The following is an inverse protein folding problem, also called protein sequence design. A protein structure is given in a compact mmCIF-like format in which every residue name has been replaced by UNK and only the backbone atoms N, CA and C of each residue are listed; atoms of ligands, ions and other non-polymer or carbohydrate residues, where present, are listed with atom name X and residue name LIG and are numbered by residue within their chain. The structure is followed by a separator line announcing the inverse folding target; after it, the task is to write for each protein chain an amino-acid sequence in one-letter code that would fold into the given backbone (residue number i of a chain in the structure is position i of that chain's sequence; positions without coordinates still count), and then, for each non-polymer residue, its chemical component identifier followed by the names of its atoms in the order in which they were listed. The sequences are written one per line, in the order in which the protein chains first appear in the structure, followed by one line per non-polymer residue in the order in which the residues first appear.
data_IF_544575771215
#
_entry.id   IF_544575771215
#
_cell.length_a   1.000
_cell.length_b   1.000
_cell.length_c   1.000
_cell.angle_alpha   90.00
_cell.angle_beta   90.00
_cell.angle_gamma   90.00
#
_symmetry.space_group_name_H-M   'P 1'
#
loop_
_entity.id
_entity.type
_entity.pdbx_description
1 polymer ?
#
# COMPACT_ATOMS: atom_id res chain seq x y z
N UNK A 1 -18.42 38.37 -38.67
CA UNK A 1 -18.93 38.45 -37.53
C UNK A 1 -19.94 36.88 -37.18
N UNK A 2 -19.34 36.22 -36.93
CA UNK A 2 -19.80 34.80 -36.49
C UNK A 2 -20.60 34.90 -35.71
N UNK A 3 -21.94 34.23 -35.50
CA UNK A 3 -22.76 34.29 -34.98
C UNK A 3 -22.53 33.07 -34.28
N UNK A 4 -22.51 33.19 -32.63
CA UNK A 4 -22.26 31.82 -31.80
C UNK A 4 -23.78 31.13 -31.53
N UNK A 5 -24.10 30.10 -31.65
CA UNK A 5 -25.22 29.62 -31.56
C UNK A 5 -25.36 29.34 -29.99
N UNK A 6 -27.34 29.79 -29.86
CA UNK A 6 -27.66 29.11 -28.07
C UNK A 6 -27.05 27.59 -27.84
N UNK A 7 -26.62 26.45 -28.83
CA UNK A 7 -25.77 25.58 -27.98
C UNK A 7 -24.93 25.47 -27.47
N UNK A 8 -23.68 26.97 -28.33
CA UNK A 8 -22.37 27.12 -27.17
C UNK A 8 -22.52 28.05 -26.46
N UNK A 9 -23.81 28.71 -26.01
CA UNK A 9 -23.86 29.36 -24.37
C UNK A 9 -23.88 28.08 -23.80
N UNK A 10 -24.83 26.84 -23.52
CA UNK A 10 -25.42 25.96 -22.91
C UNK A 10 -24.26 24.56 -22.71
N UNK A 11 -22.88 24.97 -23.38
CA UNK A 11 -22.07 23.89 -23.54
C UNK A 11 -21.03 24.80 -22.15
N UNK A 12 -21.27 26.14 -21.93
CA UNK A 12 -20.43 26.56 -21.28
C UNK A 12 -20.90 26.63 -19.72
N UNK A 13 -22.20 26.23 -19.61
CA UNK A 13 -22.49 26.51 -18.03
C UNK A 13 -22.66 24.95 -17.89
N UNK A 14 -22.12 23.59 -18.32
CA UNK A 14 -21.79 22.79 -17.92
C UNK A 14 -20.67 22.13 -17.27
N UNK A 15 -19.68 23.08 -17.45
CA UNK A 15 -18.43 22.32 -16.66
C UNK A 15 -18.46 23.62 -15.67
N UNK A 16 -19.01 24.00 -15.03
CA UNK A 16 -19.14 24.71 -13.50
C UNK A 16 -18.64 23.61 -12.37
N UNK A 17 -17.94 23.33 -12.10
CA UNK A 17 -17.47 22.51 -10.58
C UNK A 17 -17.07 23.24 -9.96
N UNK A 18 -18.27 24.00 -9.12
CA UNK A 18 -17.94 24.64 -8.18
C UNK A 18 -17.60 24.06 -6.99
N UNK A 19 -16.15 23.82 -6.57
CA UNK A 19 -15.87 23.44 -5.22
C UNK A 19 -16.09 24.28 -4.05
N UNK A 20 -17.14 23.51 -3.32
CA UNK A 20 -17.10 24.50 -2.02
C UNK A 20 -16.13 24.01 -0.94
N UNK A 21 -15.46 24.86 -0.43
CA UNK A 21 -14.51 24.80 1.03
C UNK A 21 -15.46 24.86 1.92
N UNK A 22 -15.76 23.73 2.52
CA UNK A 22 -16.21 23.34 3.72
C UNK A 22 -15.39 23.16 4.67
N UNK A 23 -15.37 24.20 6.00
CA UNK A 23 -14.38 23.99 6.96
C UNK A 23 -15.36 22.96 8.03
N UNK A 24 -15.41 21.66 7.65
CA UNK A 24 -16.26 20.77 8.19
C UNK A 24 -15.06 20.61 9.74
N UNK A 25 -15.45 20.36 10.80
CA UNK A 25 -15.00 19.80 11.93
C UNK A 25 -14.05 18.40 12.01
N UNK A 26 -13.13 18.10 12.23
CA UNK A 26 -12.30 16.54 11.74
C UNK A 26 -13.63 15.45 12.18
N UNK A 27 -14.05 15.40 13.24
CA UNK A 27 -15.09 14.14 13.38
C UNK A 27 -16.29 14.51 12.65
N UNK A 28 -16.71 15.44 12.00
CA UNK A 28 -17.56 15.30 10.55
C UNK A 28 -17.29 14.85 9.46
N UNK A 29 -16.25 14.85 9.23
CA UNK A 29 -15.27 14.96 8.20
C UNK A 29 -14.96 13.35 8.27
N UNK A 30 -14.36 12.68 9.47
CA UNK A 30 -14.59 11.38 9.85
C UNK A 30 -15.40 10.21 9.61
N UNK A 31 -16.55 11.13 10.26
CA UNK A 31 -18.33 10.53 10.13
C UNK A 31 -18.54 10.22 8.76
N UNK A 32 -18.64 11.42 7.89
CA UNK A 32 -18.77 11.35 6.62
C UNK A 32 -17.99 10.14 6.16
N UNK A 33 -16.85 10.92 5.79
CA UNK A 33 -15.56 9.48 5.10
C UNK A 33 -16.92 7.94 5.28
N UNK A 34 -16.67 7.83 6.64
CA UNK A 34 -17.40 6.34 7.17
C UNK A 34 -18.17 6.07 6.82
N UNK A 35 -19.51 7.08 6.77
CA UNK A 35 -21.07 6.34 6.48
C UNK A 35 -20.66 6.85 5.09
N UNK A 36 -20.60 7.82 4.15
CA UNK A 36 -20.17 7.53 2.74
C UNK A 36 -19.77 6.15 2.42
N UNK A 37 -18.14 5.99 2.59
CA UNK A 37 -17.46 4.55 2.64
C UNK A 37 -17.92 3.22 2.89
N UNK A 38 -18.76 3.54 4.07
CA UNK A 38 -19.44 2.23 4.38
C UNK A 38 -21.00 1.91 3.41
N UNK A 39 -21.62 3.41 3.24
CA UNK A 39 -23.25 2.85 1.87
C UNK A 39 -22.09 1.97 0.65
N UNK A 40 -20.68 3.25 -0.19
CA UNK A 40 -20.12 2.83 -0.87
C UNK A 40 -19.69 1.17 -1.05
N UNK A 41 -19.67 0.22 -0.03
CA UNK A 41 -19.32 -0.87 0.42
C UNK A 41 -20.55 -1.65 0.42
N UNK A 42 -21.30 -0.99 1.01
CA UNK A 42 -22.74 -2.06 0.52
C UNK A 42 -23.99 -1.39 -0.22
N UNK A 43 -23.66 -0.76 -0.95
CA UNK A 43 -24.18 -0.23 -2.19
C UNK A 43 -23.93 -1.76 -3.77
N UNK A 44 -23.08 -2.13 -3.94
CA UNK A 44 -22.53 -2.89 -4.64
C UNK A 44 -22.89 -4.49 -4.14
N UNK A 45 -23.37 -4.48 -3.19
CA UNK A 45 -23.51 -5.86 -2.34
C UNK A 45 -25.12 -6.13 -2.26
N UNK A 46 -25.55 -4.71 -2.04
CA UNK A 46 -27.23 -4.33 -1.85
C UNK A 46 -27.88 -4.19 -3.36
N UNK A 47 -27.01 -3.63 -4.31
CA UNK A 47 -27.79 -3.30 -5.47
C UNK A 47 -27.42 -4.88 -6.53
N UNK A 48 -26.36 -5.97 -6.07
CA UNK A 48 -26.51 -6.92 -7.14
C UNK A 48 -27.26 -8.07 -6.66
N UNK A 49 -28.05 -7.57 -5.43
CA UNK A 49 -29.39 -8.36 -5.33
C UNK A 49 -29.62 -9.67 -6.11
N UNK A 50 -29.28 -11.15 -6.39
CA UNK A 50 -29.38 -11.96 -6.84
C UNK A 50 -29.25 -12.45 -8.89
N UNK A 51 -28.73 -10.90 -9.04
CA UNK A 51 -28.52 -10.89 -10.61
C UNK A 51 -27.43 -11.72 -11.13
N UNK A 52 -27.37 -12.60 -12.04
CA UNK A 52 -26.40 -12.85 -12.44
C UNK A 52 -25.28 -12.22 -12.65
N UNK A 53 -23.83 -12.83 -12.06
CA UNK A 53 -22.55 -12.63 -12.17
C UNK A 53 -22.24 -11.60 -13.93
N UNK A 54 -22.30 -10.63 -13.63
CA UNK A 54 -21.36 -9.71 -14.57
C UNK A 54 -20.05 -10.50 -15.09
N UNK A 55 -19.52 -11.38 -16.69
CA UNK A 55 -18.82 -11.87 -16.92
C UNK A 55 -17.69 -11.27 -16.75
N UNK A 56 -16.68 -11.86 -15.43
CA UNK A 56 -15.03 -11.32 -15.57
C UNK A 56 -14.44 -11.88 -15.66
N UNK A 57 -12.76 -11.34 -16.27
CA UNK A 57 -11.66 -11.97 -16.15
C UNK A 57 -11.05 -11.60 -15.31
N UNK A 58 -10.35 -13.27 -14.56
CA UNK A 58 -9.45 -12.94 -13.50
C UNK A 58 -8.33 -11.99 -13.64
N UNK A 59 -7.53 -13.20 -14.78
CA UNK A 59 -6.44 -11.79 -14.81
C UNK A 59 -6.32 -10.41 -15.14
N UNK A 60 -7.60 -10.23 -15.49
CA UNK A 60 -7.62 -8.33 -16.16
C UNK A 60 -8.58 -7.64 -14.74
N UNK A 61 -8.54 -8.31 -13.58
CA UNK A 61 -9.22 -7.74 -12.55
C UNK A 61 -7.38 -7.88 -11.62
N UNK A 62 -7.08 -8.94 -11.62
CA UNK A 62 -5.60 -8.69 -10.85
C UNK A 62 -4.64 -7.42 -11.61
N UNK A 63 -4.87 -7.85 -13.27
CA UNK A 63 -3.76 -6.53 -13.46
C UNK A 63 -4.31 -5.26 -13.14
N UNK A 64 -5.92 -4.98 -13.22
CA UNK A 64 -6.26 -3.80 -12.95
C UNK A 64 -5.80 -3.35 -11.27
N UNK A 65 -5.84 -4.41 -10.30
CA UNK A 65 -5.21 -4.07 -8.67
C UNK A 65 -3.82 -4.12 -8.85
N UNK A 66 -3.21 -4.49 -9.77
CA UNK A 66 -1.50 -4.16 -9.59
C UNK A 66 -1.28 -3.23 -10.58
N UNK A 67 -2.16 -2.47 -10.95
CA UNK A 67 -1.84 -1.30 -11.73
C UNK A 67 -2.28 0.04 -11.03
N UNK A 68 -3.50 -0.49 -10.25
CA UNK A 68 -3.50 0.52 -9.07
C UNK A 68 -2.59 0.68 -8.13
N UNK A 69 -2.56 -0.89 -7.53
CA UNK A 69 -0.90 -0.75 -6.72
C UNK A 69 0.43 0.27 -6.93
N UNK A 70 0.61 0.33 -8.26
CA UNK A 70 1.74 0.98 -8.83
C UNK A 70 1.74 2.06 -8.76
N UNK A 71 0.27 2.77 -8.67
CA UNK A 71 0.28 3.85 -9.12
C UNK A 71 -0.21 4.71 -7.26
N UNK A 72 -0.54 3.85 -6.65
CA UNK A 72 -0.43 4.28 -4.87
C UNK A 72 0.92 4.67 -4.24
N UNK A 73 1.93 3.29 -5.07
CA UNK A 73 3.63 3.25 -4.45
C UNK A 73 3.75 4.11 -4.95
N UNK A 74 3.58 5.08 -6.27
CA UNK A 74 3.92 6.21 -7.27
C UNK A 74 3.90 7.09 -6.66
N UNK A 75 2.78 7.33 -6.04
CA UNK A 75 2.69 8.83 -5.46
C UNK A 75 3.04 8.64 -3.96
N UNK A 76 3.25 8.01 -3.60
CA UNK A 76 4.31 7.87 -2.16
C UNK A 76 5.19 8.17 -2.52
N UNK A 77 6.02 7.74 -3.70
CA UNK A 77 7.43 8.21 -3.72
C UNK A 77 7.76 9.47 -3.89
N UNK A 78 6.46 10.28 -5.39
CA UNK A 78 6.61 11.54 -5.38
C UNK A 78 5.95 11.99 -3.96
N UNK A 79 5.37 11.93 -3.27
CA UNK A 79 4.90 12.94 -2.05
C UNK A 79 6.51 12.70 -1.26
N UNK A 80 7.30 11.51 -1.12
CA UNK A 80 8.42 11.79 -0.51
C UNK A 80 9.41 12.85 -0.79
N UNK A 81 9.38 12.48 -2.04
CA UNK A 81 10.38 13.48 -3.48
C UNK A 81 10.70 15.01 -3.04
N UNK A 82 8.85 15.22 -2.94
CA UNK A 82 8.19 16.43 -2.86
C UNK A 82 8.68 17.01 -1.32
N UNK A 83 8.83 16.16 -0.27
CA UNK A 83 8.32 16.36 0.89
C UNK A 83 10.15 16.81 1.16
N UNK A 84 10.67 15.88 0.78
CA UNK A 84 12.36 15.76 1.12
C UNK A 84 13.21 17.41 0.23
N UNK A 85 12.72 18.26 -0.21
CA UNK A 85 12.90 19.28 -0.71
C UNK A 85 13.28 20.22 0.11
N UNK A 86 12.24 20.30 1.12
CA UNK A 86 12.06 21.05 2.21
C UNK A 86 13.13 20.96 3.15
N UNK A 87 13.41 19.19 3.20
CA UNK A 87 14.67 19.30 4.26
C UNK A 87 16.05 19.36 4.18
N UNK A 88 16.38 19.90 2.74
CA UNK A 88 17.48 20.29 2.36
C UNK A 88 18.00 21.70 3.23
N UNK A 89 19.25 21.83 3.84
CA UNK A 89 20.23 22.81 4.51
C UNK A 89 20.71 23.69 3.67
N UNK A 90 21.65 24.55 4.50
CA UNK A 90 22.46 25.35 3.98
C UNK A 90 22.27 26.90 3.33
N UNK A 91 22.81 27.98 2.92
CA UNK A 91 22.07 29.35 2.80
C UNK A 91 21.74 28.97 1.45
N UNK A 92 21.76 28.00 0.14
CA UNK A 92 20.91 28.05 -0.81
C UNK A 92 19.65 26.79 -0.71
N UNK A 93 19.55 26.53 0.51
CA UNK A 93 18.40 25.19 0.45
C UNK A 93 19.20 24.12 -0.18
N UNK A 94 20.18 23.86 -0.71
CA UNK A 94 20.64 22.80 -1.42
C UNK A 94 21.18 21.63 -0.84
N UNK A 95 21.85 21.64 0.64
CA UNK A 95 23.01 20.79 1.05
C UNK A 95 21.99 19.65 1.92
N UNK A 96 22.68 18.50 1.36
CA UNK A 96 22.08 16.74 1.50
C UNK A 96 22.25 16.65 3.19
N UNK A 97 21.49 17.05 4.17
CA UNK A 97 21.24 16.69 5.39
C UNK A 97 21.25 15.29 5.60
N UNK A 98 21.59 14.12 7.23
CA UNK A 98 21.81 13.13 7.24
C UNK A 98 19.78 12.65 7.16
N UNK A 99 19.05 13.51 7.65
CA UNK A 99 17.41 13.04 8.14
C UNK A 99 17.40 13.08 6.56
N UNK A 100 17.21 14.14 5.49
CA UNK A 100 16.51 14.17 4.20
C UNK A 100 17.01 12.94 3.84
N UNK A 101 18.46 12.51 3.79
CA UNK A 101 19.14 11.34 2.89
C UNK A 101 18.10 10.01 3.39
N UNK A 102 18.10 10.23 5.06
CA UNK A 102 17.36 9.05 5.66
C UNK A 102 15.82 9.12 5.47
N UNK A 103 15.00 9.83 5.05
CA UNK A 103 13.98 10.22 4.85
C UNK A 103 13.60 9.40 3.35
N UNK A 104 14.41 9.96 2.53
CA UNK A 104 14.40 9.42 0.97
C UNK A 104 14.70 7.96 1.33
N UNK A 105 15.67 7.32 1.67
CA UNK A 105 16.27 6.20 1.31
C UNK A 105 15.20 5.33 1.87
N UNK A 106 14.65 5.59 3.16
CA UNK A 106 13.60 5.32 3.88
C UNK A 106 12.09 5.04 2.35
N UNK A 107 11.98 6.09 2.34
CA UNK A 107 10.75 6.08 1.55
C UNK A 107 10.85 5.53 0.10
N UNK A 108 12.20 5.48 -0.55
CA UNK A 108 12.14 4.41 -1.62
C UNK A 108 12.27 3.10 -1.68
N UNK A 109 12.76 2.67 0.00
CA UNK A 109 13.01 1.66 0.08
C UNK A 109 11.94 0.98 0.69
N UNK A 110 11.31 1.47 1.33
CA UNK A 110 9.61 0.99 1.80
C UNK A 110 9.21 0.81 0.80
N UNK A 111 8.53 1.90 -0.66
CA UNK A 111 8.22 1.51 -1.86
C UNK A 111 8.48 0.04 -2.62
N UNK A 112 9.69 0.44 -2.74
CA UNK A 112 10.43 -1.24 -3.93
C UNK A 112 10.26 -2.38 -2.88
N UNK A 113 10.08 -2.52 -1.05
CA UNK A 113 9.98 -3.29 -0.09
C UNK A 113 8.78 -3.73 -0.73
N UNK A 114 7.62 -2.89 -0.90
CA UNK A 114 6.14 -2.98 -0.62
C UNK A 114 5.52 -3.48 -1.63
N UNK A 115 6.27 -3.31 -2.82
CA UNK A 115 6.17 -3.46 -4.59
C UNK A 115 6.55 -5.04 -4.75
N UNK A 116 7.94 -5.13 -4.02
CA UNK A 116 8.40 -6.49 -4.15
C UNK A 116 7.64 -7.79 -3.55
N UNK A 117 6.77 -7.71 -2.40
CA UNK A 117 6.17 -8.38 -1.06
C UNK A 117 4.69 -8.24 -2.39
N UNK A 118 4.14 -7.50 -2.75
CA UNK A 118 3.25 -7.67 -3.71
C UNK A 118 3.07 -8.34 -4.80
N UNK A 119 3.98 -8.32 -5.75
CA UNK A 119 4.43 -8.84 -6.94
C UNK A 119 4.72 -10.07 -6.84
N UNK A 120 5.47 -10.61 -5.37
CA UNK A 120 5.48 -12.04 -5.20
C UNK A 120 4.56 -13.05 -5.69
N UNK A 121 3.36 -12.50 -5.34
CA UNK A 121 2.15 -13.56 -5.15
C UNK A 121 1.33 -12.96 -6.73
N UNK A 122 0.78 -14.95 -7.53
CA UNK A 122 0.23 -14.54 -8.58
C UNK A 122 -1.26 -14.58 -8.61
N UNK A 123 -1.62 -13.06 -7.99
CA UNK A 123 -3.11 -13.14 -7.75
C UNK A 123 -3.53 -13.83 -9.18
N UNK A 124 -3.46 -13.44 -10.33
CA UNK A 124 -4.18 -13.82 -11.31
C UNK A 124 -4.53 -15.22 -11.50
N UNK A 125 -3.28 -16.07 -11.52
CA UNK A 125 -3.64 -17.71 -11.38
C UNK A 125 -4.64 -17.88 -9.91
N UNK A 126 -4.51 -17.49 -9.10
CA UNK A 126 -5.41 -17.85 -7.92
C UNK A 126 -6.27 -17.53 -7.94
N UNK A 127 -7.19 -15.95 -8.31
CA UNK A 127 -8.38 -15.49 -8.84
C UNK A 127 -8.98 -16.66 -10.47
N UNK A 128 -8.02 -16.67 -11.09
CA UNK A 128 -8.60 -17.90 -12.13
C UNK A 128 -9.11 -19.33 -11.71
N UNK A 129 -8.00 -19.72 -10.74
CA UNK A 129 -8.60 -21.10 -10.11
C UNK A 129 -9.92 -21.31 -8.96
N UNK A 130 -9.71 -19.86 -8.42
CA UNK A 130 -11.41 -19.75 -7.08
C UNK A 130 -11.71 -18.53 -7.39
N UNK A 131 -12.40 -18.29 -8.44
CA UNK A 131 -13.55 -17.16 -8.87
C UNK A 131 -14.48 -17.19 -8.16
N UNK A 132 -14.88 -17.65 -6.87
CA UNK A 132 -15.62 -17.46 -5.52
C UNK A 132 -15.03 -16.43 -4.90
N UNK A 133 -13.88 -16.35 -4.79
CA UNK A 133 -13.40 -15.28 -3.87
C UNK A 133 -13.07 -14.11 -4.18
N UNK A 134 -13.67 -13.62 -5.89
CA UNK A 134 -13.44 -12.28 -6.30
C UNK A 134 -13.83 -11.27 -5.20
N UNK A 135 -14.67 -11.65 -4.71
CA UNK A 135 -15.06 -10.24 -3.65
C UNK A 135 -14.10 -10.09 -2.25
N UNK A 136 -13.89 -11.26 -1.97
CA UNK A 136 -12.13 -11.37 -0.60
C UNK A 136 -11.16 -10.59 -1.47
N UNK A 137 -11.40 -11.02 -2.64
CA UNK A 137 -10.02 -10.54 -3.21
C UNK A 137 -10.45 -8.64 -3.56
N UNK A 138 -11.19 -8.16 -3.95
CA UNK A 138 -11.65 -6.60 -3.98
C UNK A 138 -11.55 -6.33 -3.17
N UNK A 139 -12.41 -6.66 -1.89
CA UNK A 139 -12.78 -5.69 -0.67
C UNK A 139 -11.39 -6.31 0.23
N UNK A 140 -10.63 -6.96 0.04
CA UNK A 140 -9.59 -7.25 1.03
C UNK A 140 -8.32 -6.17 0.31
N UNK A 141 -8.13 -6.12 -0.63
CA UNK A 141 -7.36 -5.04 -1.48
C UNK A 141 -7.92 -3.27 -0.99
N UNK A 142 -9.31 -3.02 0.14
CA UNK A 142 -9.23 -1.79 0.40
C UNK A 142 -8.16 -1.37 1.64
N UNK A 143 -7.82 -2.27 2.55
CA UNK A 143 -7.16 -1.82 3.53
C UNK A 143 -5.69 -2.19 3.22
N UNK A 144 -5.26 -2.45 2.53
CA UNK A 144 -4.07 -3.00 1.64
C UNK A 144 -3.74 -1.76 1.03
N UNK A 145 -4.69 -1.18 0.28
CA UNK A 145 -4.50 0.05 -0.14
C UNK A 145 -4.32 1.23 0.55
N UNK A 146 -4.85 1.50 1.36
CA UNK A 146 -5.02 2.41 2.55
C UNK A 146 -3.30 2.16 3.54
N UNK A 147 -2.97 0.96 3.37
CA UNK A 147 -1.68 0.44 4.10
C UNK A 147 -0.66 1.23 3.38
N UNK A 148 -1.07 1.28 1.72
CA UNK A 148 0.35 1.79 1.18
C UNK A 148 0.05 3.29 1.11
N UNK A 149 -1.04 4.16 0.99
CA UNK A 149 -1.29 5.18 0.95
C UNK A 149 -0.86 6.12 2.54
N UNK A 150 -1.23 5.27 3.78
CA UNK A 150 -0.72 5.66 5.21
C UNK A 150 0.66 5.60 5.15
N UNK A 151 1.15 4.62 3.94
CA UNK A 151 2.80 4.82 4.51
C UNK A 151 3.32 5.66 3.39
N UNK A 152 2.90 6.23 2.52
CA UNK A 152 3.11 7.47 2.03
C UNK A 152 2.68 9.16 2.68
N UNK A 153 1.61 8.92 3.72
CA UNK A 153 1.11 10.03 4.63
C UNK A 153 2.31 9.81 5.65
N UNK A 154 2.67 8.84 6.19
CA UNK A 154 3.46 8.84 7.16
C UNK A 154 5.09 8.81 7.03
N UNK A 155 5.40 8.69 5.64
CA UNK A 155 6.95 9.71 5.21
C UNK A 155 6.66 11.18 4.88
N UNK A 156 5.23 11.72 4.54
CA UNK A 156 5.17 13.59 4.74
C UNK A 156 4.97 13.77 6.37
N UNK A 157 4.51 13.05 7.23
CA UNK A 157 4.30 13.54 8.80
C UNK A 157 6.06 13.43 9.31
N UNK A 158 6.77 12.50 8.69
CA UNK A 158 8.29 12.14 8.78
C UNK A 158 9.32 13.98 8.82
N UNK A 159 9.03 14.11 6.90
CA UNK A 159 9.59 15.05 6.86
C UNK A 159 9.09 16.70 7.78
N UNK A 160 7.81 16.57 8.06
CA UNK A 160 7.20 17.61 8.86
C UNK A 160 7.94 17.53 10.26
N UNK A 161 7.94 16.60 10.68
CA UNK A 161 8.61 16.53 12.06
C UNK A 161 10.06 16.73 12.09
N UNK A 162 11.31 16.47 11.41
CA UNK A 162 12.29 17.37 10.61
C UNK A 162 12.33 18.35 10.39
N UNK A 163 11.51 19.28 9.66
CA UNK A 163 11.57 20.60 9.84
C UNK A 163 10.90 21.35 11.17
N UNK A 164 10.72 21.18 12.19
CA UNK A 164 10.61 21.16 12.96
C UNK A 164 8.69 21.30 13.11
N UNK A 165 7.94 21.81 12.10
CA UNK A 165 6.65 21.74 11.90
C UNK A 165 5.45 20.86 12.38
N UNK A 166 6.21 19.37 12.89
CA UNK A 166 5.24 18.74 13.72
C UNK A 166 4.89 18.74 14.92
N UNK A 167 4.51 18.96 15.47
CA UNK A 167 3.71 19.24 16.89
C UNK A 167 3.94 17.67 17.44
N UNK A 168 4.18 17.08 16.68
CA UNK A 168 3.85 14.80 17.55
C UNK A 168 5.11 15.00 18.03
N UNK A 169 5.33 14.28 18.75
CA UNK A 169 6.19 13.04 19.50
C UNK A 169 7.34 12.27 18.53
N UNK A 170 8.27 12.15 18.98
CA UNK A 170 9.22 11.00 18.03
C UNK A 170 8.53 10.05 17.60
N UNK A 171 7.79 9.30 18.81
CA UNK A 171 7.33 8.03 18.73
C UNK A 171 6.10 7.82 17.85
N UNK A 172 5.25 8.85 17.87
CA UNK A 172 4.15 9.32 17.47
C UNK A 172 4.27 9.35 15.92
N UNK A 173 5.45 9.68 15.34
CA UNK A 173 5.73 9.96 14.32
C UNK A 173 6.37 8.94 13.66
N UNK A 174 7.32 8.07 14.19
CA UNK A 174 7.55 6.50 13.95
C UNK A 174 6.44 5.23 13.81
N UNK A 175 5.06 5.36 14.72
CA UNK A 175 4.13 4.58 14.38
C UNK A 175 3.23 5.44 13.43
N UNK A 176 3.43 6.28 12.85
CA UNK A 176 2.51 6.87 11.56
C UNK A 176 2.58 5.97 10.32
N UNK A 177 4.61 6.00 10.17
CA UNK A 177 4.87 5.16 9.43
C UNK A 177 4.80 3.68 9.88
N UNK A 178 4.95 2.97 10.80
CA UNK A 178 4.94 1.43 11.21
C UNK A 178 4.05 0.90 11.47
N UNK A 179 2.80 1.82 12.11
CA UNK A 179 1.49 1.08 11.93
C UNK A 179 1.01 0.60 9.80
N UNK A 180 0.64 2.00 9.50
CA UNK A 180 0.57 1.63 7.52
C UNK A 180 1.49 0.28 7.34
N UNK A 181 2.28 0.62 7.90
CA UNK A 181 3.49 -0.39 6.88
C UNK A 181 2.91 -1.91 7.70
N UNK A 182 2.78 -2.56 8.90
CA UNK A 182 2.27 -3.36 8.85
C UNK A 182 1.23 -3.89 8.77
N UNK A 183 -0.15 -2.86 8.59
CA UNK A 183 -1.11 -3.07 8.20
C UNK A 183 -1.48 -3.58 6.94
N UNK A 184 -0.51 -2.92 5.81
CA UNK A 184 -0.22 -3.44 4.55
C UNK A 184 0.50 -4.94 4.52
N UNK A 185 1.53 -5.09 5.47
CA UNK A 185 2.08 -6.68 5.12
C UNK A 185 1.34 -7.85 5.44
N UNK A 186 0.60 -7.46 7.09
CA UNK A 186 -0.76 -8.27 7.33
C UNK A 186 -1.76 -8.41 6.16
N UNK A 187 -2.14 -7.55 5.93
CA UNK A 187 -3.30 -7.93 4.77
C UNK A 187 -2.27 -8.50 3.27
N UNK A 188 -1.64 -8.37 2.65
CA UNK A 188 -1.05 -9.17 1.88
C UNK A 188 -0.97 -10.76 2.37
N UNK A 189 -0.57 -10.97 3.91
CA UNK A 189 -0.27 -12.28 4.15
C UNK A 189 -1.69 -12.84 4.21
N UNK A 190 -2.72 -12.11 4.80
CA UNK A 190 -4.29 -12.35 4.93
C UNK A 190 -4.89 -12.81 3.95
N UNK A 191 -4.60 -11.58 2.48
CA UNK A 191 -4.78 -12.54 1.19
C UNK A 191 -4.57 -13.73 0.75
N UNK A 192 -2.88 -13.62 1.23
CA UNK A 192 -2.33 -15.19 0.90
C UNK A 192 -3.01 -16.09 1.09
N UNK A 193 -3.37 -16.13 2.63
CA UNK A 193 -3.40 -17.58 3.50
C UNK A 193 -5.08 -17.92 2.83
N UNK A 194 -5.80 -16.24 2.99
CA UNK A 194 -7.26 -16.47 2.67
C UNK A 194 -7.92 -16.84 1.10
N UNK A 195 -6.58 -16.83 0.39
CA UNK A 195 -7.48 -17.02 -1.17
C UNK A 195 -6.41 -18.10 -1.43
N UNK A 196 -5.47 -18.86 -0.82
CA UNK A 196 -4.85 -20.33 -1.08
C UNK A 196 -5.17 -21.35 0.03
N UNK A 197 -6.08 -20.54 1.17
CA UNK A 197 -6.17 -21.71 2.20
C UNK A 197 -5.27 -22.62 2.88
N UNK A 198 -4.15 -21.86 2.79
CA UNK A 198 -2.97 -22.60 3.32
C UNK A 198 -1.87 -21.28 4.15
N UNK A 199 -2.46 -21.73 5.60
CA UNK A 199 -1.38 -21.10 6.61
C UNK A 199 -0.52 -21.87 6.73
N UNK A 200 0.91 -21.91 6.51
CA UNK A 200 2.26 -22.80 6.93
C UNK A 200 2.68 -21.68 8.04
N UNK A 201 3.23 -22.57 8.99
CA UNK A 201 4.01 -21.99 10.33
C UNK A 201 5.28 -20.85 9.44
N UNK A 202 5.84 -21.18 8.62
CA UNK A 202 6.66 -20.23 7.93
C UNK A 202 5.83 -18.72 7.79
N UNK A 203 4.66 -18.79 7.51
CA UNK A 203 3.89 -17.37 6.99
C UNK A 203 3.86 -16.55 8.49
N UNK A 204 3.71 -17.64 9.91
CA UNK A 204 3.38 -17.29 11.27
C UNK A 204 4.70 -16.46 11.64
N UNK A 205 5.80 -17.10 11.34
CA UNK A 205 6.95 -16.99 11.17
C UNK A 205 7.48 -15.41 10.69
N UNK A 206 7.03 -15.12 9.40
CA UNK A 206 7.84 -13.97 8.91
C UNK A 206 6.88 -12.91 9.37
N UNK A 207 5.70 -13.12 9.39
CA UNK A 207 4.52 -12.04 10.48
C UNK A 207 4.82 -11.52 12.13
N UNK A 208 5.72 -12.87 12.65
CA UNK A 208 6.18 -12.57 13.80
C UNK A 208 7.36 -11.66 13.59
N UNK A 209 8.24 -12.38 12.93
CA UNK A 209 9.21 -11.23 12.85
C UNK A 209 9.33 -10.04 11.56
N UNK A 210 8.33 -9.49 11.30
CA UNK A 210 7.89 -8.42 10.94
C UNK A 210 7.40 -7.55 11.64
N UNK A 211 6.39 -8.04 12.56
CA UNK A 211 6.11 -7.14 13.61
C UNK A 211 7.05 -6.83 14.67
N UNK A 212 8.07 -8.23 14.84
CA UNK A 212 9.39 -7.35 15.87
C UNK A 212 10.29 -6.42 15.17
N UNK A 213 9.96 -6.62 13.84
CA UNK A 213 11.19 -4.93 13.44
C UNK A 213 10.34 -3.58 13.40
N UNK A 214 8.79 -4.03 13.30
CA UNK A 214 8.21 -3.06 13.17
C UNK A 214 8.28 -2.50 15.31
N UNK A 215 8.13 -3.56 15.73
CA UNK A 215 7.95 -2.96 17.36
C UNK A 215 9.23 -2.70 17.96
N UNK A 216 10.22 -3.14 17.63
CA UNK A 216 11.96 -2.68 17.69
C UNK A 216 11.60 -1.06 17.07
N UNK A 217 11.93 -0.82 15.55
CA UNK A 217 11.58 0.83 15.04
C UNK A 217 10.52 1.67 16.65
N UNK A 218 9.80 1.21 17.24
CA UNK A 218 8.78 1.82 18.32
C UNK A 218 9.65 1.84 19.19
N UNK A 219 10.08 1.10 19.82
CA UNK A 219 10.80 0.57 21.24
C UNK A 219 12.57 1.58 21.49
N UNK A 220 12.94 1.13 20.01
CA UNK A 220 13.84 2.91 19.81
C UNK A 220 13.84 4.08 19.37
N UNK A 221 13.12 4.27 19.16
CA UNK A 221 12.27 6.04 19.27
C UNK A 221 12.13 6.30 20.76
N UNK A 222 10.84 5.07 21.47
CA UNK A 222 11.14 5.29 22.65
C UNK A 222 11.98 5.45 23.73
N UNK A 223 13.23 4.89 23.36
CA UNK A 223 14.34 4.88 24.02
C UNK A 223 15.37 6.18 23.28
N UNK A 224 14.68 7.48 22.89
CA UNK A 224 15.41 8.28 22.45
C UNK A 224 16.44 8.22 20.94
N UNK A 225 16.34 7.10 20.21
CA UNK A 225 17.03 7.05 19.22
C UNK A 225 16.03 8.05 18.53
N UNK A 226 17.03 8.57 17.19
CA UNK A 226 16.88 9.33 16.03
C UNK A 226 15.23 9.18 15.32
N UNK A 227 14.23 9.69 14.93
CA UNK A 227 13.46 9.41 14.32
C UNK A 227 14.44 8.97 12.95
N UNK A 228 15.23 9.48 12.28
CA UNK A 228 15.50 8.67 11.26
C UNK A 228 16.43 7.70 10.96
N UNK A 229 16.81 7.21 12.24
CA UNK A 229 17.11 5.50 11.86
C UNK A 229 16.44 4.53 12.24
N UNK A 230 14.71 5.14 12.96
CA UNK A 230 13.93 4.50 13.07
C UNK A 230 12.78 4.18 12.07
N UNK A 231 13.12 5.32 11.51
CA UNK A 231 12.53 4.87 9.87
C UNK A 231 13.41 4.10 8.88
N UNK A 232 14.56 3.62 9.07
CA UNK A 232 15.23 2.96 8.22
C UNK A 232 14.86 1.49 8.95
N UNK A 233 14.63 1.53 9.85
CA UNK A 233 14.44 0.48 10.77
C UNK A 233 12.95 -0.30 10.40
N UNK A 234 11.79 0.46 10.10
CA UNK A 234 10.50 0.23 9.56
C UNK A 234 10.81 0.00 7.99
N UNK A 235 11.47 0.80 7.39
CA UNK A 235 11.87 0.31 6.58
C UNK A 235 12.10 -1.12 5.81
N UNK A 236 12.76 -1.70 6.90
CA UNK A 236 13.68 -3.27 6.71
C UNK A 236 12.06 -4.39 7.08
N UNK A 237 11.40 -3.82 7.63
CA UNK A 237 10.30 -4.65 7.40
C UNK A 237 9.48 -5.32 6.29
N UNK A 238 9.22 -5.18 5.01
CA UNK A 238 9.14 -5.50 3.90
C UNK A 238 10.22 -6.75 3.00
N UNK A 239 11.60 -6.45 3.48
CA UNK A 239 12.56 -7.41 3.43
C UNK A 239 12.80 -8.39 3.87
N UNK A 240 12.25 -8.92 5.13
CA UNK A 240 11.95 -9.92 5.86
C UNK A 240 11.22 -10.98 5.10
N UNK A 241 9.82 -10.44 4.67
CA UNK A 241 9.58 -11.07 4.08
C UNK A 241 9.98 -11.11 2.13
N UNK A 242 10.55 -10.70 2.02
CA UNK A 242 11.56 -10.75 0.58
C UNK A 242 12.60 -11.54 0.80
N UNK A 243 13.25 -11.75 1.46
CA UNK A 243 14.21 -12.39 2.11
C UNK A 243 13.64 -14.09 2.42
N UNK A 244 12.46 -14.23 3.08
CA UNK A 244 11.72 -15.03 3.49
C UNK A 244 11.62 -15.81 2.87
N UNK A 245 10.69 -15.14 1.26
CA UNK A 245 10.60 -15.96 0.10
C UNK A 245 11.60 -16.24 -0.74
N UNK A 246 12.54 -15.59 -0.83
CA UNK A 246 13.60 -15.56 -1.81
C UNK A 246 14.79 -16.96 -1.31
N UNK A 247 14.87 -16.61 -0.62
CA UNK A 247 15.54 -18.17 0.28
C UNK A 247 14.97 -19.55 0.47
N UNK A 248 13.99 -19.75 0.46
CA UNK A 248 13.42 -20.80 0.71
C UNK A 248 12.79 -20.94 -1.06
N UNK A 249 12.48 -20.22 -1.47
CA UNK A 249 11.84 -20.56 -3.12
C UNK A 249 12.22 -21.32 -4.16
N UNK A 250 13.72 -21.03 -3.64
CA UNK A 250 14.78 -22.01 -4.32
C UNK A 250 14.32 -23.74 -4.39
N UNK A 251 13.88 -23.67 -3.39
CA UNK A 251 13.95 -25.27 -3.17
C UNK A 251 12.66 -25.60 -3.33
N UNK A 252 11.24 -25.07 -3.40
CA UNK A 252 9.56 -25.34 -4.03
C UNK A 252 9.84 -25.36 -5.15
N UNK A 253 10.61 -24.42 -6.27
CA UNK A 253 10.83 -24.55 -7.54
C UNK A 253 10.99 -25.59 -7.98
N UNK A 254 12.78 -26.28 -7.13
CA UNK A 254 13.14 -27.70 -7.61
C UNK A 254 12.13 -28.72 -7.50
N UNK A 255 11.40 -28.35 -6.66
CA UNK A 255 10.42 -29.90 -6.56
C UNK A 255 9.44 -29.49 -7.25
N UNK A 256 9.08 -28.86 -7.71
CA UNK A 256 7.96 -28.46 -8.82
C UNK A 256 8.57 -28.76 -10.15
N UNK A 257 9.76 -28.02 -10.12
CA UNK A 257 10.21 -28.49 -11.65
C UNK A 257 10.75 -30.14 -11.81
N UNK A 258 10.99 -30.82 -10.71
CA UNK A 258 11.19 -32.26 -10.72
C UNK A 258 10.08 -33.16 -10.27
N UNK A 259 8.83 -32.63 -10.19
CA UNK A 259 7.53 -33.14 -10.42
C UNK A 259 7.06 -33.09 -12.07
N UNK A 260 7.21 -31.81 -12.70
CA UNK A 260 6.96 -31.97 -14.29
C UNK A 260 7.74 -33.22 -14.85
N UNK A 261 9.58 -33.06 -14.79
CA UNK A 261 10.39 -34.13 -14.90
C UNK A 261 10.19 -35.58 -14.90
N UNK A 262 9.60 -35.95 -13.28
CA UNK A 262 9.27 -37.40 -13.29
C UNK A 262 8.14 -37.59 -13.98
N UNK A 263 6.46 -36.78 -14.10
CA UNK A 263 5.74 -37.30 -14.84
C UNK A 263 6.49 -37.77 -16.15
N UNK A 264 7.42 -36.53 -16.81
CA UNK A 264 7.80 -36.48 -18.44
C UNK A 264 8.25 -38.12 -18.47
N UNK A 265 9.12 -38.72 -17.46
CA UNK A 265 9.64 -39.67 -17.48
C UNK A 265 8.73 -41.01 -17.58
N UNK A 266 8.00 -40.98 -16.34
CA UNK A 266 6.69 -42.03 -17.10
C UNK A 266 5.93 -42.75 -17.39
N UNK A 267 6.06 -41.74 -18.47
CA UNK A 267 4.87 -41.37 -19.64
C UNK A 267 5.93 -41.89 -21.13
N UNK A 268 6.71 -41.85 -21.49
CA UNK A 268 7.86 -42.60 -22.51
C UNK A 268 8.45 -43.78 -22.12
#
# INVERSE_FOLDING_TARGET
MGLRGPAEDAAELASGSVIGFAHLPLVAVIVSVVVIGTLELLLPVLAQGGADTTPWHPHHVAERYSLFAIIVLGESVVGTAASSGDLLGGADGTQWTGNAVAVIVAGVGLTFGMWWVYFSTPFGDILAHRRDRGYLFGYGHIPLFTGIAGVGAGLHVAGLYMEHHAHLGPTAVVLSLALPTGLYLLMVYLLHTLLLSAADRFHLLLIALTLAVLAAAALLSAAGVSVAVCLLVVMLAPYVTVIGYETIGYRHQQQMLDEVNSGHRRNG
#
